data_IF_045342150013
#
_entry.id   IF_045342150013
#
_cell.length_a   1.000
_cell.length_b   1.000
_cell.length_c   1.000
_cell.angle_alpha   90.00
_cell.angle_beta   90.00
_cell.angle_gamma   90.00
#
_symmetry.space_group_name_H-M   'P 1'
#
loop_
_entity.id
_entity.type
_entity.pdbx_description
1 polymer ?
#
# COMPACT_ATOMS: atom_id res chain seq x y z
N UNK A 1 -5.92 -5.05 2.88
CA UNK A 1 -4.45 -5.85 2.80
C UNK A 1 -4.56 -7.23 2.38
N UNK A 2 -5.33 -7.81 2.91
CA UNK A 2 -5.47 -9.36 2.25
C UNK A 2 -5.08 -10.12 1.08
N UNK A 3 -5.54 -9.37 -0.01
CA UNK A 3 -4.67 -9.74 -0.69
C UNK A 3 -3.79 -9.62 -1.10
N UNK A 4 -2.70 -8.60 -0.51
CA UNK A 4 -1.17 -8.31 -0.24
C UNK A 4 -0.83 -9.59 0.31
N UNK A 5 -1.30 -9.59 1.59
CA UNK A 5 -0.63 -11.34 2.37
C UNK A 5 -0.69 -12.44 1.57
N UNK A 6 -1.94 -12.78 0.73
CA UNK A 6 -2.47 -13.77 -0.03
C UNK A 6 -1.22 -13.89 -1.29
N UNK A 7 -0.34 -12.55 -1.43
CA UNK A 7 0.33 -12.58 -2.63
C UNK A 7 0.19 -12.18 -3.50
N UNK A 8 -0.96 -11.46 -3.51
CA UNK A 8 -1.87 -10.81 -5.21
C UNK A 8 -2.06 -9.60 -4.79
N UNK A 9 -0.74 -9.18 -4.57
CA UNK A 9 -0.43 -7.72 -5.03
C UNK A 9 -1.16 -6.91 -5.85
N UNK A 10 -1.30 -7.36 -7.48
CA UNK A 10 -1.73 -7.05 -8.64
C UNK A 10 -3.51 -6.91 -8.42
N UNK A 11 -4.71 -7.77 -7.87
CA UNK A 11 -5.37 -7.64 -7.47
C UNK A 11 -5.47 -6.53 -6.56
N UNK A 12 -4.72 -6.65 -5.14
CA UNK A 12 -4.73 -5.41 -4.28
C UNK A 12 -4.90 -4.19 -4.75
N UNK A 13 -4.21 -3.68 -5.64
CA UNK A 13 -3.70 -2.28 -6.51
C UNK A 13 -4.99 -2.35 -7.14
N UNK A 14 -5.55 -3.10 -8.00
CA UNK A 14 -6.89 -2.50 -8.60
C UNK A 14 -8.07 -2.68 -7.40
N UNK A 15 -7.95 -3.08 -6.67
CA UNK A 15 -9.23 -2.45 -5.71
C UNK A 15 -9.13 -1.15 -5.28
N UNK A 16 -7.83 -0.67 -5.49
CA UNK A 16 -7.68 0.83 -4.96
C UNK A 16 -8.23 1.51 -5.77
N UNK A 17 -8.69 1.46 -7.19
CA UNK A 17 -8.83 2.12 -8.17
C UNK A 17 -9.79 3.08 -7.63
N UNK A 18 -10.84 2.93 -6.96
CA UNK A 18 -12.09 3.56 -6.76
C UNK A 18 -11.38 4.70 -6.51
N UNK A 19 -10.70 4.84 -5.55
CA UNK A 19 -9.73 6.13 -4.20
C UNK A 19 -8.28 6.82 -5.15
N UNK A 20 -8.65 6.59 -6.70
CA UNK A 20 -7.55 7.45 -7.22
C UNK A 20 -8.44 8.36 -8.34
N UNK A 21 -7.79 9.66 -8.37
CA UNK A 21 -8.41 10.47 -8.90
C UNK A 21 -7.22 10.93 -10.24
N UNK A 22 -6.44 9.69 -10.65
CA UNK A 22 -5.59 10.14 -12.23
C UNK A 22 -6.06 8.91 -13.05
N UNK A 23 -5.70 9.93 -14.18
CA UNK A 23 -6.12 8.94 -15.55
C UNK A 23 -5.90 7.44 -15.51
N UNK A 24 -6.64 6.36 -16.35
CA UNK A 24 -6.68 5.02 -16.22
C UNK A 24 -5.12 4.76 -16.80
N UNK A 25 -4.73 5.75 -17.96
CA UNK A 25 -3.68 5.15 -18.09
C UNK A 25 -2.37 5.19 -17.25
N UNK A 26 -2.54 6.25 -16.16
CA UNK A 26 -1.35 6.78 -15.18
C UNK A 26 -1.62 5.79 -14.17
N UNK A 27 -2.74 4.90 -13.81
CA UNK A 27 -2.86 4.58 -12.65
C UNK A 27 -2.65 2.93 -13.55
N UNK A 28 -2.42 2.44 -14.91
CA UNK A 28 -2.41 1.28 -15.27
C UNK A 28 -0.31 1.35 -14.63
N UNK A 29 -0.10 2.22 -15.99
CA UNK A 29 1.60 2.71 -15.40
C UNK A 29 1.85 2.36 -13.86
N UNK A 30 1.86 2.62 -13.03
CA UNK A 30 1.44 2.78 -11.61
C UNK A 30 1.27 1.11 -11.19
N UNK A 31 0.01 0.41 -11.59
CA UNK A 31 -0.18 -0.93 -11.24
C UNK A 31 1.25 -1.99 -12.40
N UNK A 32 1.57 -1.80 -13.43
CA UNK A 32 2.77 -2.24 -14.07
C UNK A 32 4.12 -2.24 -13.63
N UNK A 33 4.44 -1.01 -13.22
CA UNK A 33 5.54 -0.88 -11.99
C UNK A 33 5.79 -1.22 -10.84
N UNK A 34 4.82 -1.47 -9.86
CA UNK A 34 4.63 -1.92 -9.07
C UNK A 34 4.81 -3.45 -9.01
N UNK A 35 3.80 -3.96 -9.77
CA UNK A 35 3.70 -5.70 -10.46
C UNK A 35 5.39 -6.62 -10.69
N UNK A 36 6.61 -5.27 -11.66
CA UNK A 36 7.48 -5.57 -11.71
C UNK A 36 8.51 -5.90 -10.79
N UNK A 37 8.26 -5.70 -9.35
CA UNK A 37 8.93 -5.37 -8.25
C UNK A 37 8.63 -6.65 -7.35
N UNK A 38 7.56 -7.28 -7.12
CA UNK A 38 7.06 -8.41 -6.94
C UNK A 38 8.15 -9.47 -7.11
N UNK A 39 8.49 -10.13 -8.20
CA UNK A 39 9.21 -11.01 -8.15
C UNK A 39 10.54 -10.47 -7.44
N UNK A 40 11.08 -9.53 -7.53
CA UNK A 40 12.41 -9.58 -6.62
C UNK A 40 12.15 -9.47 -5.37
N UNK A 41 11.09 -8.85 -4.56
CA UNK A 41 10.86 -8.70 -3.16
C UNK A 41 10.07 -10.01 -2.84
N UNK A 42 9.58 -11.03 -3.59
CA UNK A 42 9.30 -12.25 -3.05
C UNK A 42 10.59 -13.32 -3.02
N UNK A 43 11.25 -13.07 -4.21
CA UNK A 43 12.74 -13.69 -3.72
C UNK A 43 13.52 -13.57 -2.92
N UNK A 44 14.12 -11.88 -2.44
CA UNK A 44 14.65 -11.81 -0.84
C UNK A 44 14.09 -12.36 0.05
N UNK A 45 12.28 -11.67 0.18
CA UNK A 45 11.97 -11.61 1.21
C UNK A 45 10.91 -13.23 2.00
N UNK A 46 11.04 -13.98 0.85
CA UNK A 46 10.28 -15.11 0.89
C UNK A 46 8.72 -14.97 0.86
N UNK A 47 8.24 -16.34 1.24
CA UNK A 47 6.40 -16.16 0.86
C UNK A 47 5.94 -15.26 2.17
N UNK A 48 4.96 -14.26 1.35
CA UNK A 48 4.09 -13.42 2.51
C UNK A 48 3.24 -14.02 3.43
N UNK A 49 3.34 -14.04 5.03
CA UNK A 49 2.50 -14.49 5.62
C UNK A 49 1.14 -13.41 6.55
N UNK A 50 1.42 -12.56 6.58
CA UNK A 50 0.36 -11.82 7.31
C UNK A 50 0.48 -10.42 7.04
N UNK A 51 -0.56 -9.43 7.80
CA UNK A 51 -0.10 -7.75 7.71
C UNK A 51 -0.94 -7.67 8.58
N UNK A 52 -0.77 -6.71 9.50
CA UNK A 52 -0.66 -5.43 10.72
C UNK A 52 -0.86 -4.22 10.26
N UNK A 53 -2.00 -3.47 11.08
CA UNK A 53 -2.62 -2.72 11.06
C UNK A 53 -1.82 -1.72 12.25
N UNK A 54 -1.16 -1.21 12.05
CA UNK A 54 0.35 -0.66 13.11
C UNK A 54 -0.38 1.25 13.38
N UNK A 55 -0.55 1.97 12.29
CA UNK A 55 -0.96 3.18 12.56
C UNK A 55 -2.55 3.85 11.75
N UNK A 56 -3.27 4.31 12.47
CA UNK A 56 -4.20 4.91 12.20
C UNK A 56 -4.21 6.69 12.67
N UNK A 57 -3.78 7.48 12.19
CA UNK A 57 -3.43 8.98 12.19
C UNK A 57 -4.72 9.76 11.31
N UNK A 58 -5.27 10.55 12.02
CA UNK A 58 -6.22 11.75 11.23
C UNK A 58 -5.36 13.03 11.69
N UNK A 59 -5.25 13.93 10.60
CA UNK A 59 -4.86 15.47 11.11
C UNK A 59 -6.31 16.34 10.49
N UNK A 60 -7.17 16.54 11.57
CA UNK A 60 -8.13 17.45 11.13
C UNK A 60 -9.63 16.43 10.78
N UNK A 61 -10.25 17.00 9.54
CA UNK A 61 -11.27 16.46 9.17
C UNK A 61 -11.14 16.10 8.02
N UNK A 62 -9.71 16.51 7.17
CA UNK A 62 -9.46 16.07 5.88
C UNK A 62 -7.64 15.32 5.30
N UNK A 63 -7.48 15.19 6.54
CA UNK A 63 -6.25 14.30 6.35
C UNK A 63 -6.35 13.28 7.22
N UNK A 64 -5.63 11.54 6.69
CA UNK A 64 -6.25 10.15 7.26
C UNK A 64 -4.67 9.53 6.89
N UNK A 65 -3.58 9.12 7.58
CA UNK A 65 -3.17 8.33 7.11
C UNK A 65 -3.16 6.53 7.52
N UNK A 66 -2.67 5.87 7.26
CA UNK A 66 -3.40 4.32 7.38
C UNK A 66 -1.49 3.64 6.96
N UNK A 67 -1.12 3.13 8.29
CA UNK A 67 0.48 2.37 8.02
C UNK A 67 -0.26 0.71 8.15
N UNK A 68 -0.09 0.21 7.37
CA UNK A 68 0.13 -1.44 7.49
C UNK A 68 1.53 -2.16 7.75
N UNK A 69 1.92 -2.96 8.48
CA UNK A 69 3.02 -3.60 8.57
C UNK A 69 2.60 -5.04 7.74
N UNK A 70 3.26 -5.19 6.35
CA UNK A 70 3.26 -6.73 5.80
C UNK A 70 4.55 -8.16 6.09
N UNK A 71 4.30 -8.97 6.75
CA UNK A 71 5.01 -10.11 7.28
C UNK A 71 5.22 -10.66 5.94
N UNK A 72 6.63 -10.94 6.00
CA UNK A 72 7.32 -11.77 5.22
C UNK A 72 7.97 -12.98 6.04
N UNK A 73 8.16 -14.24 5.58
CA UNK A 73 9.27 -15.43 6.40
C UNK A 73 10.68 -14.34 6.43
N UNK A 74 11.38 -13.87 5.74
CA UNK A 74 12.57 -13.30 6.22
C UNK A 74 12.50 -11.69 6.27
N UNK A 75 11.82 -11.08 5.85
CA UNK A 75 11.43 -9.66 6.28
C UNK A 75 9.96 -9.16 6.70
N UNK A 76 10.18 -7.65 6.63
CA UNK A 76 8.60 -6.66 6.57
C UNK A 76 8.58 -5.70 5.57
N UNK A 77 7.95 -5.14 5.31
CA UNK A 77 7.53 -4.09 4.17
C UNK A 77 6.30 -3.09 5.29
N UNK A 78 6.64 -2.06 5.19
CA UNK A 78 5.59 -1.15 5.53
C UNK A 78 4.43 -0.70 4.07
N UNK A 79 3.56 -0.69 4.73
CA UNK A 79 2.48 -0.01 3.78
C UNK A 79 1.99 1.34 4.25
N UNK A 80 2.26 2.33 3.69
CA UNK A 80 1.66 3.97 3.99
C UNK A 80 0.47 4.39 2.89
N UNK A 81 -0.33 4.48 3.66
CA UNK A 81 -1.83 5.34 2.82
C UNK A 81 -1.92 6.70 2.79
N UNK A 82 -2.16 7.47 2.27
CA UNK A 82 -2.11 8.98 3.07
C UNK A 82 -3.41 9.34 2.24
N UNK A 83 -4.77 9.18 3.00
CA UNK A 83 -5.90 9.81 2.26
C UNK A 83 -6.15 11.16 2.50
N UNK A 84 -6.94 11.96 1.38
CA UNK A 84 -6.98 13.13 1.82
C UNK A 84 -8.64 13.48 1.21
N UNK A 85 -9.28 14.18 2.10
CA UNK A 85 -10.65 14.43 1.94
C UNK A 85 -11.35 15.82 1.83
N UNK A 86 -11.45 16.88 0.56
CA UNK A 86 -11.76 18.21 0.58
C UNK A 86 -12.99 18.24 0.69
N UNK A 87 -13.71 17.56 0.29
CA UNK A 87 -15.29 17.76 -0.65
C UNK A 87 -16.26 16.62 0.31
N UNK A 88 -15.75 16.33 1.15
CA UNK A 88 -16.75 15.15 2.05
C UNK A 88 -16.42 13.59 1.30
N UNK A 89 -15.88 13.25 0.28
CA UNK A 89 -15.35 11.92 -0.22
C UNK A 89 -13.82 12.21 -0.37
N UNK A 90 -13.34 10.82 0.61
CA UNK A 90 -11.76 10.22 0.69
C UNK A 90 -11.50 9.88 -0.40
N UNK A 91 -10.06 9.80 -0.89
CA UNK A 91 -9.03 9.44 -1.91
C UNK A 91 -7.61 9.20 -1.25
N UNK A 92 -7.00 8.44 -2.13
CA UNK A 92 -5.86 8.18 -2.00
C UNK A 92 -5.19 9.49 -2.86
N UNK A 93 -4.23 10.48 -1.47
CA UNK A 93 -3.36 11.23 -1.98
C UNK A 93 -2.26 11.11 -2.60
N UNK A 94 -1.73 10.19 -1.70
CA UNK A 94 -0.13 9.13 -2.06
C UNK A 94 -0.48 8.15 -1.33
N UNK A 95 0.26 7.06 -1.92
CA UNK A 95 0.15 5.53 -1.40
C UNK A 95 1.92 4.68 -1.70
N UNK A 96 2.61 4.62 -0.90
CA UNK A 96 3.68 3.91 -0.89
C UNK A 96 3.92 2.76 0.09
N UNK A 97 4.83 1.37 -0.32
CA UNK A 97 5.17 0.29 0.00
C UNK A 97 7.24 0.32 0.22
N UNK A 98 7.23 -0.02 1.22
CA UNK A 98 9.19 0.18 1.28
C UNK A 98 9.42 -1.21 2.55
N UNK A 99 10.93 -1.29 2.21
CA UNK A 99 11.03 -2.15 3.51
C UNK A 99 11.84 -1.15 4.42
N UNK A 100 11.83 0.02 4.53
CA UNK A 100 12.72 0.50 5.76
C UNK A 100 12.00 0.57 7.03
N UNK A 101 12.09 -0.24 7.56
CA UNK A 101 11.16 -0.72 8.64
C UNK A 101 11.77 0.40 9.89
N UNK A 102 13.06 0.67 9.75
CA UNK A 102 13.61 2.04 10.43
C UNK A 102 12.77 3.24 11.01
N UNK A 103 11.94 3.86 10.17
CA UNK A 103 11.40 5.06 9.63
C UNK A 103 10.22 4.90 10.24
N UNK A 104 9.56 3.80 11.03
CA UNK A 104 8.90 3.66 12.14
C UNK A 104 9.40 3.57 13.48
N UNK A 105 10.30 3.81 13.85
CA UNK A 105 10.47 4.16 15.20
C UNK A 105 11.29 5.71 14.97
#
# INVERSE_FOLDING_TARGET
>A
MDKVSAGDLASALRMMRPYFRIPDAEFNILLEQSKMQIPAISSRFGAPLEHELIERRSMGKSLMMIVHLQKYKFHAMRWEFLFYNPEGSWYINSFNFDDKIKELF
#
